data_IF_077395987380
#
_entry.id   IF_077395987380
#
_cell.length_a   1.000
_cell.length_b   1.000
_cell.length_c   1.000
_cell.angle_alpha   90.00
_cell.angle_beta   90.00
_cell.angle_gamma   90.00
#
_symmetry.space_group_name_H-M   'P 1'
#
loop_
_entity.id
_entity.type
_entity.pdbx_description
1 polymer ?
#
# COMPACT_ATOMS: atom_id res chain seq x y z
N UNK A 1 4.55 24.35 -10.70
CA UNK A 1 4.81 23.40 -11.64
C UNK A 1 4.24 22.65 -11.75
N UNK A 2 3.05 22.18 -12.46
CA UNK A 2 1.82 21.16 -12.40
C UNK A 2 2.47 19.83 -12.53
N UNK A 3 2.93 18.89 -11.88
CA UNK A 3 3.29 17.62 -12.90
C UNK A 3 2.05 16.94 -13.14
N UNK A 4 1.60 16.42 -14.13
CA UNK A 4 0.89 15.62 -14.97
C UNK A 4 1.06 14.48 -14.81
N UNK A 5 0.17 13.57 -14.54
CA UNK A 5 0.68 12.24 -14.89
C UNK A 5 1.25 11.60 -15.87
N UNK A 6 1.25 12.62 -17.48
CA UNK A 6 2.05 12.23 -18.46
C UNK A 6 3.55 12.96 -18.43
N UNK A 7 3.66 13.99 -17.68
CA UNK A 7 5.19 13.96 -16.91
C UNK A 7 5.86 13.13 -16.35
N UNK A 8 5.15 12.62 -15.58
CA UNK A 8 5.57 11.36 -14.50
C UNK A 8 5.61 10.16 -15.46
N UNK A 9 4.71 9.60 -16.31
CA UNK A 9 5.39 8.54 -17.19
C UNK A 9 5.01 8.85 -18.75
N UNK A 10 6.22 8.55 -18.68
CA UNK A 10 6.66 8.97 -20.26
C UNK A 10 6.82 7.31 -21.31
N UNK A 11 7.40 7.16 -22.07
CA UNK A 11 7.82 5.93 -23.17
C UNK A 11 9.10 4.94 -22.67
N UNK A 12 9.72 5.63 -21.60
CA UNK A 12 11.02 5.19 -20.54
C UNK A 12 10.75 3.93 -19.61
N UNK A 13 11.09 2.84 -19.77
CA UNK A 13 11.18 2.20 -18.78
C UNK A 13 11.49 2.50 -17.23
N UNK A 14 12.43 2.95 -17.28
CA UNK A 14 12.73 3.41 -15.90
C UNK A 14 11.57 4.54 -15.14
N UNK A 15 10.99 5.09 -16.11
CA UNK A 15 9.37 5.98 -15.32
C UNK A 15 8.73 4.79 -14.05
N UNK A 16 8.37 3.43 -14.92
CA UNK A 16 7.47 2.45 -14.77
C UNK A 16 8.27 2.06 -13.35
N UNK A 17 9.08 1.80 -13.08
CA UNK A 17 10.06 1.11 -12.38
C UNK A 17 10.19 1.31 -11.10
N UNK A 18 10.36 3.39 -11.00
CA UNK A 18 10.38 3.96 -10.17
C UNK A 18 9.50 4.17 -9.67
N UNK A 19 8.14 4.24 -10.18
CA UNK A 19 6.81 3.68 -9.68
C UNK A 19 6.60 2.86 -8.91
N UNK A 20 6.86 1.47 -9.39
CA UNK A 20 6.52 0.43 -9.04
C UNK A 20 7.32 0.11 -7.79
N UNK A 21 9.09 0.86 -7.91
CA UNK A 21 9.60 0.81 -6.90
C UNK A 21 9.31 1.68 -5.36
N UNK A 22 8.59 2.14 -5.91
CA UNK A 22 7.78 3.55 -4.64
C UNK A 22 6.45 2.32 -3.68
N UNK A 23 5.58 2.09 -4.49
CA UNK A 23 5.08 0.70 -3.51
C UNK A 23 5.62 -0.25 -2.71
N UNK A 24 6.73 -0.96 -3.61
CA UNK A 24 7.71 -1.75 -2.65
C UNK A 24 8.65 -1.12 -1.17
N UNK A 25 8.47 0.21 -1.88
CA UNK A 25 9.35 0.99 -0.55
C UNK A 25 8.94 1.41 0.42
N UNK A 26 7.60 1.10 0.14
CA UNK A 26 6.52 1.68 1.44
C UNK A 26 6.18 0.41 2.31
N UNK A 27 6.62 -0.56 2.12
CA UNK A 27 6.67 -1.91 2.90
C UNK A 27 7.68 -1.70 3.64
N UNK A 28 8.51 -0.80 3.14
CA UNK A 28 9.59 -1.10 4.17
C UNK A 28 10.16 -0.22 5.21
N UNK A 29 10.23 1.71 4.23
CA UNK A 29 10.31 3.17 4.79
C UNK A 29 9.11 3.59 5.00
N UNK A 30 9.23 4.32 5.74
CA UNK A 30 8.17 5.50 6.37
C UNK A 30 8.05 6.40 5.40
N UNK A 31 9.04 7.20 4.33
CA UNK A 31 8.99 8.29 3.58
C UNK A 31 10.07 8.42 2.65
N UNK A 32 10.66 9.28 1.50
CA UNK A 32 10.76 9.30 0.38
C UNK A 32 12.85 9.64 0.57
N UNK A 33 12.83 10.21 2.35
CA UNK A 33 14.24 10.97 2.58
C UNK A 33 15.08 9.77 3.70
N UNK A 34 14.07 8.93 4.08
CA UNK A 34 14.56 7.58 4.88
C UNK A 34 14.57 8.32 6.48
N UNK A 35 14.95 7.30 7.28
CA UNK A 35 15.09 7.41 8.63
C UNK A 35 14.32 8.34 8.77
N UNK A 36 14.48 9.81 9.99
CA UNK A 36 13.61 10.35 11.07
C UNK A 36 13.13 11.30 10.49
N UNK A 37 13.15 11.73 8.45
CA UNK A 37 11.92 12.99 8.29
C UNK A 37 11.32 12.79 7.40
N UNK A 38 10.57 13.33 6.90
CA UNK A 38 9.75 13.76 5.60
C UNK A 38 8.47 11.89 5.42
N UNK A 39 7.67 11.92 6.65
CA UNK A 39 6.56 10.70 5.92
C UNK A 39 5.80 10.90 4.98
N UNK A 40 5.93 10.01 4.19
CA UNK A 40 4.39 9.81 3.49
C UNK A 40 2.84 9.75 3.83
N UNK A 41 2.70 9.42 5.28
CA UNK A 41 1.59 9.13 6.03
C UNK A 41 1.70 10.18 6.63
N UNK A 42 0.61 11.40 6.79
CA UNK A 42 0.36 12.17 8.46
C UNK A 42 0.07 11.25 9.24
N UNK A 43 0.03 11.63 10.78
CA UNK A 43 -0.54 11.00 11.94
C UNK A 43 0.60 9.42 12.30
N UNK A 44 1.47 9.82 12.02
CA UNK A 44 2.77 8.63 12.80
C UNK A 44 3.96 9.66 12.68
N UNK A 45 4.88 9.71 14.36
CA UNK A 45 5.83 10.43 14.21
C UNK A 45 6.81 10.05 13.05
N UNK A 46 7.73 10.98 12.67
CA UNK A 46 8.48 10.39 11.95
C UNK A 46 9.63 9.56 11.90
N UNK A 47 10.31 8.79 11.42
CA UNK A 47 11.66 8.11 11.32
C UNK A 47 11.21 6.26 11.31
N UNK A 48 11.76 5.64 11.57
CA UNK A 48 11.90 4.21 11.88
C UNK A 48 10.62 4.27 12.53
N UNK A 49 9.84 5.13 13.23
CA UNK A 49 8.67 4.49 14.02
C UNK A 49 7.49 4.39 12.99
N UNK A 50 7.25 4.94 11.66
CA UNK A 50 6.10 5.00 10.45
C UNK A 50 6.70 3.95 9.49
N UNK A 51 7.25 3.48 9.73
CA UNK A 51 7.78 2.25 8.65
C UNK A 51 6.60 1.33 8.80
N UNK A 52 6.03 0.54 8.07
CA UNK A 52 5.16 -0.43 8.09
C UNK A 52 5.31 -2.25 8.85
N UNK A 53 6.86 -2.18 8.48
CA UNK A 53 7.16 -3.79 9.63
C UNK A 53 7.29 -3.29 10.86
N UNK A 54 7.78 -1.79 11.50
CA UNK A 54 7.62 -2.03 13.31
C UNK A 54 6.38 -1.82 13.43
N UNK A 55 5.51 -0.88 12.69
CA UNK A 55 4.23 -0.38 13.22
C UNK A 55 3.27 -2.40 13.24
N UNK A 56 3.46 -2.97 12.34
CA UNK A 56 2.43 -4.37 12.34
C UNK A 56 3.77 -5.03 13.68
N UNK A 57 4.66 -5.29 13.94
CA UNK A 57 5.31 -5.49 14.45
C UNK A 57 5.06 -5.38 15.95
N UNK A 58 4.88 -4.20 16.11
CA UNK A 58 4.28 -3.91 17.53
C UNK A 58 2.42 -3.82 17.77
N UNK A 59 2.12 -3.66 16.72
CA UNK A 59 0.48 -3.80 17.05
C UNK A 59 0.58 -5.72 17.52
N UNK A 60 1.45 -6.43 16.54
CA UNK A 60 0.93 -8.13 16.96
C UNK A 60 1.60 -8.77 17.94
N UNK A 61 3.04 -8.34 18.45
CA UNK A 61 3.80 -8.86 19.50
C UNK A 61 3.36 -7.94 21.10
N UNK A 62 3.43 -6.53 20.81
CA UNK A 62 3.37 -6.23 22.11
C UNK A 62 1.94 -6.49 22.73
N UNK A 63 0.89 -7.10 22.29
CA UNK A 63 -0.29 -7.28 22.85
C UNK A 63 -0.40 -8.84 23.40
N UNK A 64 1.03 -9.42 23.31
CA UNK A 64 1.52 -10.73 24.07
C UNK A 64 2.15 -10.96 24.95
N UNK A 65 2.26 -12.37 25.72
CA UNK A 65 3.57 -12.10 26.16
C UNK A 65 4.83 -12.68 25.93
N UNK A 66 5.42 -12.52 24.75
CA UNK A 66 6.64 -12.92 23.97
C UNK A 66 7.17 -11.59 23.91
N UNK A 67 6.78 -10.52 24.04
CA UNK A 67 7.57 -9.04 24.23
C UNK A 67 6.98 -7.90 25.15
N UNK A 68 7.60 -6.87 25.58
CA UNK A 68 7.31 -5.69 25.80
C UNK A 68 8.09 -5.27 25.45
N UNK A 69 7.74 -3.71 25.08
CA UNK A 69 8.23 -2.40 25.26
C UNK A 69 8.20 -1.17 26.17
N UNK A 70 9.22 -1.23 26.48
CA UNK A 70 9.29 0.03 27.98
C UNK A 70 9.29 1.14 27.93
N UNK A 71 8.78 1.96 26.45
CA UNK A 71 8.98 3.17 25.89
C UNK A 71 7.54 3.77 26.60
N UNK A 72 7.35 4.84 27.20
CA UNK A 72 6.60 5.35 26.98
C UNK A 72 5.52 6.64 25.83
N UNK A 73 6.15 6.34 24.70
CA UNK A 73 5.56 7.25 23.59
C UNK A 73 3.77 6.48 23.63
N UNK A 74 3.06 8.01 23.07
CA UNK A 74 1.81 7.41 23.27
C UNK A 74 1.45 6.33 22.28
N UNK A 75 0.52 5.56 22.72
CA UNK A 75 -0.13 4.30 22.14
C UNK A 75 0.86 3.11 22.64
N UNK A 76 2.29 2.80 22.87
CA UNK A 76 2.85 1.88 23.28
C UNK A 76 2.76 0.76 24.81
N UNK A 77 2.45 1.96 25.57
CA UNK A 77 1.61 1.19 27.15
C UNK A 77 0.39 0.54 26.99
N UNK A 78 -0.55 0.88 26.05
CA UNK A 78 -1.60 0.37 25.43
C UNK A 78 -1.58 -1.01 24.93
N UNK A 79 -0.61 -1.32 23.85
CA UNK A 79 -0.14 -2.20 23.52
C UNK A 79 -0.19 -3.39 24.26
N UNK A 80 1.12 -2.98 25.64
CA UNK A 80 1.24 -3.89 26.61
C UNK A 80 0.08 -4.51 27.36
N UNK A 81 -0.68 -3.53 27.62
CA UNK A 81 -1.98 -3.79 28.12
C UNK A 81 -3.16 -4.23 28.06
N UNK A 82 -2.96 -4.34 26.75
CA UNK A 82 -4.28 -4.50 25.72
C UNK A 82 -5.48 -3.44 25.94
N UNK A 83 -4.74 -2.82 25.92
CA UNK A 83 -6.26 -1.21 26.49
C UNK A 83 -6.19 -0.01 25.53
N UNK A 84 -5.93 -0.68 23.74
CA UNK A 84 -5.70 0.71 23.32
C UNK A 84 -7.38 0.93 22.79
N UNK A 85 -7.26 2.21 21.92
CA UNK A 85 -8.51 2.43 21.62
C UNK A 85 -8.14 3.36 20.00
N UNK A 86 -9.45 3.57 19.32
CA UNK A 86 -8.89 3.55 17.58
C UNK A 86 -8.49 5.09 17.46
N UNK A 87 -8.05 5.49 18.19
CA UNK A 87 -7.38 6.93 18.40
C UNK A 87 -5.86 6.92 18.92
N UNK A 88 -5.19 5.39 18.62
CA UNK A 88 -4.19 5.18 19.03
C UNK A 88 -3.49 5.70 17.44
N UNK A 89 -2.57 6.35 17.73
CA UNK A 89 -1.73 6.77 16.65
C UNK A 89 -0.68 6.11 15.65
N UNK A 90 -1.01 4.32 16.38
CA UNK A 90 0.12 3.43 15.93
C UNK A 90 -1.44 2.39 15.34
N UNK A 91 -2.09 2.46 15.39
CA UNK A 91 -3.35 1.60 14.60
C UNK A 91 -3.67 3.05 13.40
N UNK A 92 -3.72 4.16 13.95
CA UNK A 92 -4.70 5.04 12.77
C UNK A 92 -3.65 4.96 11.52
N UNK A 93 -2.11 4.86 12.31
CA UNK A 93 -1.11 5.11 11.28
C UNK A 93 -1.19 4.42 10.27
N UNK A 94 -1.15 2.96 10.84
CA UNK A 94 -0.87 1.98 10.29
C UNK A 94 -2.27 1.49 8.64
N UNK A 95 -3.65 1.91 9.50
CA UNK A 95 -4.07 2.06 8.51
C UNK A 95 -3.83 3.05 7.30
N UNK A 96 -3.69 4.03 7.08
CA UNK A 96 -3.59 4.58 6.36
C UNK A 96 -2.25 4.26 5.37
N UNK A 97 -1.58 4.10 6.35
CA UNK A 97 0.15 3.63 5.28
C UNK A 97 -0.57 2.41 4.65
N UNK A 98 -1.36 1.35 4.90
CA UNK A 98 -2.00 0.48 4.19
C UNK A 98 -2.87 0.76 3.00
N UNK A 99 -3.68 2.09 3.31
CA UNK A 99 -4.59 2.62 2.45
C UNK A 99 -3.72 3.75 1.01
N UNK A 100 -2.62 4.36 1.74
CA UNK A 100 -1.39 4.77 0.83
C UNK A 100 -1.03 3.77 -0.44
N UNK A 101 -0.34 2.40 0.20
CA UNK A 101 0.06 1.89 -0.37
C UNK A 101 -0.97 0.96 -1.37
N UNK A 102 -2.20 0.86 -1.41
CA UNK A 102 -3.62 0.68 -2.08
C UNK A 102 -3.47 1.61 -3.33
N UNK A 103 -3.28 3.00 -2.92
CA UNK A 103 -3.77 4.30 -3.42
C UNK A 103 -2.93 4.62 -4.95
N UNK A 104 -1.25 4.07 -4.28
CA UNK A 104 -0.13 3.56 -5.11
C UNK A 104 -0.23 2.89 -6.47
N UNK A 105 -0.91 1.74 -5.64
CA UNK A 105 -0.87 0.69 -6.63
C UNK A 105 -2.32 1.06 -7.25
N UNK A 106 -3.05 1.37 -6.97
CA UNK A 106 -4.27 1.92 -7.95
C UNK A 106 -3.98 2.72 -8.98
N UNK A 107 -3.01 3.79 -8.68
CA UNK A 107 -2.58 4.75 -8.91
C UNK A 107 -1.66 4.33 -10.56
N UNK A 108 -0.92 3.25 -10.14
CA UNK A 108 -0.06 2.41 -11.09
C UNK A 108 -0.74 2.02 -12.25
N UNK A 109 -2.06 0.94 -11.48
CA UNK A 109 -2.88 0.20 -12.86
C UNK A 109 -3.52 1.25 -13.55
N UNK A 110 -4.00 2.18 -13.20
CA UNK A 110 -4.86 3.44 -14.15
C UNK A 110 -3.75 3.58 -15.12
N UNK A 111 -2.56 4.26 -15.11
CA UNK A 111 -1.55 5.26 -15.66
C UNK A 111 -1.01 3.54 -16.22
N UNK A 112 -0.89 2.34 -16.37
CA UNK A 112 -0.25 1.60 -17.04
C UNK A 112 -1.33 0.87 -18.21
N UNK A 113 -2.69 1.19 -18.72
CA UNK A 113 -3.87 0.70 -19.13
C UNK A 113 -3.14 0.74 -20.75
N UNK A 114 -3.19 -0.45 -21.52
CA UNK A 114 -2.73 -0.55 -22.61
C UNK A 114 -2.88 0.70 -24.25
N UNK A 115 -4.43 1.48 -23.22
CA UNK A 115 -5.00 2.63 -24.10
C UNK A 115 -3.69 3.95 -23.71
N UNK A 116 -2.82 3.76 -22.32
CA UNK A 116 -2.46 4.99 -22.13
C UNK A 116 -1.17 4.76 -22.38
N UNK A 117 -0.77 3.25 -22.67
CA UNK A 117 0.51 2.84 -23.08
C UNK A 117 0.89 3.73 -24.49
N UNK A 118 -0.21 2.71 -25.26
CA UNK A 118 -0.26 2.97 -27.04
C UNK A 118 -0.15 4.68 -26.63
N UNK A 119 -1.18 5.82 -26.19
CA UNK A 119 -1.00 6.96 -25.83
C UNK A 119 0.29 7.61 -26.06
N UNK A 120 1.12 7.11 -25.31
CA UNK A 120 3.00 7.52 -24.55
C UNK A 120 3.41 6.79 -25.63
N UNK A 121 3.40 5.86 -26.79
CA UNK A 121 3.66 5.35 -27.35
C UNK A 121 4.56 4.22 -26.73
N UNK A 122 5.13 3.82 -25.95
CA UNK A 122 5.70 3.11 -25.41
C UNK A 122 5.69 1.89 -26.45
N UNK A 123 6.83 1.16 -26.20
CA UNK A 123 7.68 -0.07 -27.78
C UNK A 123 6.54 -0.56 -27.38
N UNK A 124 6.92 -1.90 -27.77
CA UNK A 124 6.59 -3.39 -27.24
C UNK A 124 6.80 -4.36 -26.16
N UNK A 125 8.49 -3.99 -26.47
CA UNK A 125 9.10 -4.41 -25.16
C UNK A 125 8.69 -4.40 -24.15
N UNK A 126 8.66 -2.44 -23.54
CA UNK A 126 7.62 -2.02 -22.39
C UNK A 126 6.49 -2.64 -22.42
N UNK A 127 5.94 -2.43 -23.36
CA UNK A 127 4.20 -3.35 -23.13
C UNK A 127 4.06 -4.48 -22.60
N UNK A 128 5.10 -5.56 -23.24
CA UNK A 128 5.31 -6.34 -22.44
C UNK A 128 5.52 -6.92 -21.18
N UNK A 129 6.59 -6.17 -20.76
CA UNK A 129 7.26 -5.96 -19.53
C UNK A 129 5.85 -5.61 -18.46
N UNK A 130 4.96 -4.73 -19.06
CA UNK A 130 4.28 -4.04 -18.14
C UNK A 130 3.00 -4.75 -17.64
N UNK A 131 2.70 -6.09 -18.12
CA UNK A 131 2.12 -7.34 -17.87
C UNK A 131 2.46 -8.06 -16.62
N UNK A 132 3.79 -8.17 -16.55
CA UNK A 132 4.51 -8.07 -15.49
C UNK A 132 4.79 -7.28 -14.24
N UNK A 133 4.82 -5.61 -14.00
CA UNK A 133 4.86 -4.43 -13.61
C UNK A 133 2.94 -4.63 -12.77
N UNK A 134 2.28 -4.74 -13.81
CA UNK A 134 1.15 -4.54 -13.41
C UNK A 134 0.30 -6.00 -12.28
N UNK A 135 1.14 -6.90 -12.57
CA UNK A 135 1.03 -8.22 -11.81
C UNK A 135 1.42 -8.01 -10.60
N UNK A 136 2.74 -7.94 -9.88
CA UNK A 136 3.62 -7.08 -9.39
C UNK A 136 2.47 -6.15 -8.65
N UNK A 137 2.05 -4.97 -8.80
CA UNK A 137 1.40 -3.98 -8.18
C UNK A 137 -0.02 -4.79 -7.73
N UNK A 138 -0.69 -5.30 -8.73
CA UNK A 138 -1.86 -6.31 -8.23
C UNK A 138 -1.41 -7.31 -6.98
N UNK A 139 -0.38 -7.94 -6.98
CA UNK A 139 -0.25 -8.48 -5.72
C UNK A 139 -0.01 -7.82 -4.38
N UNK A 140 1.02 -6.82 -4.68
CA UNK A 140 0.87 -5.71 -3.44
C UNK A 140 -0.41 -5.01 -3.10
N UNK A 141 -1.33 -4.46 -3.99
CA UNK A 141 -2.57 -4.04 -3.49
C UNK A 141 -3.32 -5.30 -2.45
N UNK A 142 -3.22 -6.37 -2.94
CA UNK A 142 -4.18 -7.69 -2.52
C UNK A 142 -3.26 -8.10 -0.72
N UNK A 143 -1.17 -7.88 -0.96
CA UNK A 143 -1.49 -8.22 0.61
C UNK A 143 -1.27 -6.78 1.13
N UNK A 144 -1.91 -5.73 1.05
CA UNK A 144 -2.10 -4.60 1.86
C UNK A 144 -3.74 -4.60 2.22
N UNK A 145 -4.75 -5.51 0.94
CA UNK A 145 -5.68 -5.24 1.72
C UNK A 145 -6.17 -6.77 2.67
N UNK A 146 -4.68 -7.94 2.65
CA UNK A 146 -5.06 -8.63 3.64
C UNK A 146 -4.50 -8.18 4.70
N UNK A 147 -3.94 -7.47 4.99
CA UNK A 147 -3.21 -7.03 6.49
C UNK A 147 -4.66 -5.73 7.23
N UNK A 148 -5.38 -5.54 5.72
CA UNK A 148 -6.30 -4.98 6.27
C UNK A 148 -7.51 -6.07 6.90
N UNK A 149 -7.62 -7.02 6.31
CA UNK A 149 -8.75 -8.06 6.48
C UNK A 149 -8.34 -8.29 7.56
N UNK A 150 -6.98 -8.73 8.09
CA UNK A 150 -6.55 -9.32 9.46
C UNK A 150 -6.63 -8.25 10.68
N UNK A 151 -6.25 -6.95 10.21
CA UNK A 151 -6.53 -6.14 11.72
C UNK A 151 -7.59 -5.07 11.80
N UNK A 152 -7.98 -4.91 10.48
CA UNK A 152 -9.75 -3.97 10.86
C UNK A 152 -10.40 -5.19 10.54
N UNK A 153 -10.41 -5.80 9.84
CA UNK A 153 -11.40 -6.67 9.50
C UNK A 153 -12.81 -5.94 8.11
N UNK A 154 -13.29 -5.00 8.78
CA UNK A 154 -14.28 -4.15 7.91
C UNK A 154 -13.73 -2.71 7.10
N UNK A 155 -13.23 -2.75 6.23
CA UNK A 155 -12.57 -1.84 5.04
C UNK A 155 -13.23 -1.25 3.85
N UNK A 156 -12.92 -0.13 3.70
CA UNK A 156 -13.43 0.02 1.91
C UNK A 156 -13.01 -0.44 1.10
N UNK A 157 -13.25 -1.23 0.08
CA UNK A 157 -12.73 -1.80 -1.13
C UNK A 157 -12.82 -0.45 -2.24
N UNK A 158 -11.61 -0.32 -2.16
CA UNK A 158 -11.01 1.01 -2.88
C UNK A 158 -10.21 0.60 -4.81
N UNK A 159 -10.89 0.47 -5.88
CA UNK A 159 -10.01 0.19 -6.88
C UNK A 159 -9.42 1.21 -7.69
N UNK A 160 -8.65 0.84 -8.53
CA UNK A 160 -8.09 1.40 -9.72
C UNK A 160 -9.48 2.47 -10.82
N UNK A 161 -10.60 1.53 -10.83
CA UNK A 161 -11.77 2.04 -10.80
C UNK A 161 -12.71 2.99 -10.22
N UNK A 162 -12.32 3.08 -9.17
CA UNK A 162 -12.91 3.91 -8.19
C UNK A 162 -12.70 5.36 -8.20
N UNK A 163 -13.54 6.15 -8.33
CA UNK A 163 -13.95 7.45 -8.38
C UNK A 163 -12.74 8.39 -7.47
N UNK A 164 -11.93 9.59 -8.43
CA UNK A 164 -11.57 9.99 -7.93
C UNK A 164 -11.91 11.33 -7.09
N UNK A 165 -11.38 12.09 -6.11
CA UNK A 165 -12.30 13.20 -5.70
C UNK A 165 -13.72 13.68 -5.17
N UNK A 166 -14.28 12.25 -5.54
CA UNK A 166 -15.48 12.54 -4.83
C UNK A 166 -16.03 12.76 -3.55
N UNK A 167 -17.25 13.25 -3.11
CA UNK A 167 -16.90 13.64 -2.04
C UNK A 167 -18.03 12.11 -1.35
N UNK A 168 -18.16 11.25 -1.99
CA UNK A 168 -18.74 10.36 -1.18
C UNK A 168 -17.80 9.19 -0.60
N UNK A 169 -17.87 9.07 0.45
CA UNK A 169 -16.73 7.87 0.79
C UNK A 169 -17.00 6.98 0.46
N UNK A 170 -15.93 5.75 0.01
CA UNK A 170 -16.37 4.58 -0.33
C UNK A 170 -16.98 3.58 1.09
N UNK A 171 -17.69 2.82 0.88
CA UNK A 171 -18.45 1.87 1.86
C UNK A 171 -17.38 1.27 2.09
N UNK A 172 -18.02 0.43 3.30
CA UNK A 172 -17.47 -0.55 3.93
C UNK A 172 -17.77 -1.74 3.14
N UNK A 173 -16.59 -2.68 2.72
CA UNK A 173 -17.49 -4.44 2.34
C UNK A 173 -17.00 -5.17 3.28
N UNK A 174 -17.91 -6.33 3.23
CA UNK A 174 -18.31 -7.50 4.03
C UNK A 174 -16.30 -8.36 4.36
N UNK A 175 -16.25 -8.86 5.10
CA UNK A 175 -14.85 -9.65 4.83
C UNK A 175 -14.94 -10.80 4.41
N UNK A 176 -16.18 -11.25 4.22
CA UNK A 176 -16.20 -12.02 2.79
C UNK A 176 -15.87 -11.78 1.44
N UNK A 177 -16.46 -10.29 0.89
CA UNK A 177 -15.86 -9.60 -0.16
C UNK A 177 -14.74 -9.39 -0.18
N UNK A 178 -13.65 -8.55 0.68
CA UNK A 178 -12.97 -8.56 0.80
C UNK A 178 -12.27 -9.39 0.33
N UNK A 179 -12.32 -10.71 1.05
CA UNK A 179 -11.44 -12.04 1.14
C UNK A 179 -11.70 -12.42 -0.45
N UNK A 180 -12.66 -12.24 -1.21
CA UNK A 180 -12.80 -13.20 -2.29
C UNK A 180 -12.35 -12.00 -3.39
N UNK A 181 -12.06 -10.59 -3.08
CA UNK A 181 -11.57 -9.52 -3.71
C UNK A 181 -9.79 -9.88 -4.13
N UNK A 182 -9.56 -10.09 -2.55
CA UNK A 182 -7.85 -10.51 -2.35
C UNK A 182 -7.38 -12.02 -2.95
N UNK A 183 -8.28 -12.76 -2.69
CA UNK A 183 -8.17 -14.26 -3.70
C UNK A 183 -8.43 -13.76 -5.13
N UNK A 184 -8.82 -13.40 -5.52
CA UNK A 184 -8.93 -12.70 -7.09
C UNK A 184 -7.83 -12.21 -7.21
N UNK A 185 -7.30 -11.34 -7.08
CA UNK A 185 -6.21 -10.56 -6.98
C UNK A 185 -5.04 -11.30 -7.19
N UNK A 186 -4.75 -12.27 -6.25
CA UNK A 186 -3.02 -12.94 -6.34
C UNK A 186 -3.77 -13.70 -7.23
N UNK A 187 -4.36 -14.50 -7.66
CA UNK A 187 -4.91 -15.69 -8.45
C UNK A 187 -4.51 -15.06 -9.57
N UNK A 188 -5.03 -13.78 -10.12
CA UNK A 188 -4.82 -12.84 -11.44
C UNK A 188 -3.25 -12.67 -11.13
N UNK A 189 -2.87 -12.19 -10.44
CA UNK A 189 -1.43 -12.17 -10.18
C UNK A 189 -0.34 -12.55 -10.50
N UNK A 190 -0.54 -13.96 -10.20
CA UNK A 190 0.21 -15.76 -10.73
C UNK A 190 0.46 -15.58 -11.75
N UNK A 191 -0.55 -15.10 -13.08
CA UNK A 191 -0.72 -15.14 -14.68
C UNK A 191 0.38 -14.23 -15.52
N UNK A 192 0.84 -13.20 -14.43
CA UNK A 192 1.41 -12.16 -14.77
C UNK A 192 3.16 -12.56 -14.31
N UNK A 193 2.95 -13.25 -12.90
CA UNK A 193 4.65 -13.24 -12.33
C UNK A 193 5.82 -13.98 -12.65
N UNK A 194 6.99 -13.59 -13.12
CA UNK A 194 7.53 -14.65 -13.20
C UNK A 194 7.82 -15.94 -12.13
N UNK A 195 7.95 -17.24 -13.55
CA UNK A 195 8.37 -18.51 -12.74
C UNK A 195 9.49 -18.64 -12.07
N UNK A 196 9.58 -18.71 -10.81
CA UNK A 196 10.88 -19.13 -10.04
C UNK A 196 11.23 -20.51 -10.99
N UNK A 197 12.58 -20.07 -11.92
CA UNK A 197 13.36 -21.32 -12.19
C UNK A 197 14.49 -21.80 -11.04
#
# INVERSE_FOLDING_TARGET
TEQTSDNVFGNEEITYVESLAKIYAGMAIGGNKGGDSDQDVAGIDGGSQASFLRVLWNMQELPTDMAHCAWSDPGIPGFNQVSWGADSPWIKGSYYRLFYQINLSNAFLRETTDEKLAERRCDAALVDKMKEYRAEARFLRALNYWYLLDLYRNVPLVTEDSAIGEKVLPSQVTPQELYDFIETELTESLKGLPTRT
#
